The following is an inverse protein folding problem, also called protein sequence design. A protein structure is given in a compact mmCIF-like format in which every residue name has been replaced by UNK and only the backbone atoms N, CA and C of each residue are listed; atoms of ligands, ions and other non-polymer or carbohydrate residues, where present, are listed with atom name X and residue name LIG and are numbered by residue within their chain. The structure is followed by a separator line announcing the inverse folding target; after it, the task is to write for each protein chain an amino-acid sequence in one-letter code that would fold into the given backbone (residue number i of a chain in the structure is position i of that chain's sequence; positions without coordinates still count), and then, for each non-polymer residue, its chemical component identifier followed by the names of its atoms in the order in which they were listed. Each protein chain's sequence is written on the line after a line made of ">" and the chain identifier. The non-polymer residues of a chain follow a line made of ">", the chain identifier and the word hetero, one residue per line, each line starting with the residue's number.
data_IF_198351486809
#
_entry.id   IF_198351486809
#
_cell.length_a   1.000
_cell.length_b   1.000
_cell.length_c   1.000
_cell.angle_alpha   90.00
_cell.angle_beta   90.00
_cell.angle_gamma   90.00
#
_symmetry.space_group_name_H-M   'P 1'
#
loop_
_entity.id
_entity.type
_entity.pdbx_description
1 polymer ?
#
# COMPACT_ATOMS: atom_id res chain seq x y z
N UNK A 1 8.47 7.61 -5.23
CA UNK A 1 7.26 7.79 -4.33
C UNK A 1 7.27 6.72 -4.05
N UNK A 2 7.21 6.57 -2.36
CA UNK A 2 6.84 5.01 -1.78
C UNK A 2 5.28 5.25 -2.09
N UNK A 3 5.15 3.40 -2.07
CA UNK A 3 3.03 3.10 -2.20
C UNK A 3 3.14 2.43 -0.70
N UNK A 4 2.62 2.73 0.34
CA UNK A 4 2.08 1.92 1.17
C UNK A 4 0.66 1.51 1.24
N UNK A 5 0.74 0.07 1.51
CA UNK A 5 -0.65 -0.54 1.21
C UNK A 5 -0.98 -2.19 1.73
N UNK A 6 -2.20 -2.48 2.23
CA UNK A 6 -1.91 -4.12 2.70
C UNK A 6 -3.15 -4.48 1.60
N UNK A 7 -4.05 -4.72 2.13
CA UNK A 7 -5.20 -5.35 1.21
C UNK A 7 -6.16 -4.70 -0.10
N UNK A 8 -5.51 -3.57 -0.10
CA UNK A 8 -5.71 -2.69 -0.99
C UNK A 8 -4.68 -2.23 -2.06
N UNK A 9 -3.10 -2.87 -2.28
CA UNK A 9 -2.50 -3.18 -2.87
C UNK A 9 -2.81 -3.02 -4.35
N UNK A 10 -3.78 -4.03 -4.85
CA UNK A 10 -3.94 -4.11 -5.66
C UNK A 10 -5.59 -3.27 -6.70
N UNK A 11 -6.27 -2.76 -5.51
CA UNK A 11 -6.83 -1.61 -5.96
C UNK A 11 -6.95 -0.61 -7.17
N UNK A 12 -8.14 -0.65 -7.51
CA UNK A 12 -7.84 0.87 -8.72
C UNK A 12 -7.66 2.12 -8.26
N UNK A 13 -7.87 2.21 -6.64
CA UNK A 13 -7.26 3.86 -6.53
C UNK A 13 -6.24 3.58 -6.01
N UNK A 14 -5.05 2.78 -6.09
CA UNK A 14 -4.02 3.16 -6.10
C UNK A 14 -3.50 2.79 -7.07
N UNK A 15 -3.62 2.28 -8.09
CA UNK A 15 -3.66 2.02 -9.69
C UNK A 15 -3.42 3.73 -10.26
N UNK A 16 -4.75 4.21 -10.14
CA UNK A 16 -5.20 5.70 -10.71
C UNK A 16 -3.64 6.54 -9.67
N UNK A 17 -4.23 6.55 -8.63
CA UNK A 17 -2.93 7.62 -7.44
C UNK A 17 -1.47 7.20 -8.20
N UNK A 18 -0.72 6.18 -8.85
CA UNK A 18 0.39 6.34 -9.60
C UNK A 18 -0.02 6.78 -11.08
N UNK A 19 -0.97 6.66 -11.71
CA UNK A 19 -1.38 7.32 -13.45
C UNK A 19 -1.17 8.84 -12.90
N UNK A 20 -1.85 9.39 -11.73
CA UNK A 20 -2.13 11.13 -11.57
C UNK A 20 -1.10 11.49 -11.19
N UNK A 21 -0.47 10.76 -10.20
CA UNK A 21 1.52 11.35 -10.14
C UNK A 21 1.85 11.01 -11.31
N UNK A 22 1.98 10.37 -12.70
CA UNK A 22 2.88 10.64 -14.05
C UNK A 22 2.26 11.54 -14.62
N UNK A 23 0.98 12.05 -14.27
CA UNK A 23 0.34 12.95 -15.17
C UNK A 23 1.26 14.60 -15.02
N UNK A 24 1.97 14.81 -13.11
CA UNK A 24 2.37 15.79 -13.16
C UNK A 24 4.29 15.49 -13.24
N UNK A 25 4.57 14.26 -14.18
CA UNK A 25 6.07 14.36 -14.66
C UNK A 25 6.61 12.58 -13.85
N UNK A 26 7.95 12.60 -14.76
CA UNK A 26 8.08 11.27 -14.21
C UNK A 26 7.96 10.92 -12.57
N UNK A 27 8.10 9.42 -12.35
CA UNK A 27 8.43 9.16 -11.35
C UNK A 27 9.01 7.45 -11.28
N UNK A 28 9.74 7.35 -10.25
CA UNK A 28 9.71 5.89 -9.75
C UNK A 28 9.52 5.46 -8.69
N UNK A 29 8.30 3.84 -8.26
CA UNK A 29 7.56 4.00 -7.27
C UNK A 29 7.92 2.59 -6.67
N UNK A 30 7.89 2.03 -5.72
CA UNK A 30 8.23 1.43 -5.05
C UNK A 30 7.17 1.11 -3.98
N UNK A 31 6.52 -0.47 -4.14
CA UNK A 31 5.64 -0.62 -2.86
C UNK A 31 6.17 -1.30 -2.17
N UNK A 32 5.73 -0.92 -0.52
CA UNK A 32 5.90 -1.78 0.51
C UNK A 32 4.23 -2.65 1.43
N UNK A 33 4.66 -3.54 1.36
CA UNK A 33 3.06 -4.05 2.09
C UNK A 33 3.46 -4.69 3.44
N UNK A 34 3.16 -4.47 4.57
CA UNK A 34 3.43 -4.59 6.15
C UNK A 34 2.93 -5.83 6.46
N UNK A 35 3.83 -6.82 6.80
CA UNK A 35 3.55 -7.74 7.57
C UNK A 35 1.42 -8.21 7.78
N UNK A 36 1.18 -9.08 8.01
CA UNK A 36 0.02 -8.74 9.12
C UNK A 36 0.11 -9.64 10.25
N UNK A 37 -0.27 -8.43 11.21
CA UNK A 37 0.56 -8.99 13.05
C UNK A 37 -0.51 -9.90 12.99
N UNK A 38 0.04 -10.47 13.33
CA UNK A 38 -0.68 -11.65 14.20
C UNK A 38 0.06 -12.33 15.12
N UNK A 39 -0.06 -12.62 16.80
CA UNK A 39 0.43 -12.78 17.59
C UNK A 39 0.82 -14.26 17.67
N UNK A 40 -0.46 -15.13 17.66
CA UNK A 40 0.04 -16.09 18.05
C UNK A 40 0.16 -17.29 17.00
N UNK A 41 -0.33 -16.90 16.12
CA UNK A 41 -0.56 -17.79 15.01
C UNK A 41 0.85 -17.96 13.97
N UNK A 42 2.08 -17.21 14.16
CA UNK A 42 3.22 -17.14 13.90
C UNK A 42 3.96 -18.08 14.58
N UNK A 43 3.56 -18.54 16.04
CA UNK A 43 4.01 -19.81 16.27
C UNK A 43 3.74 -21.32 15.73
N UNK A 44 2.61 -21.24 14.88
CA UNK A 44 1.99 -22.33 14.50
C UNK A 44 3.36 -22.50 13.04
N UNK A 45 2.98 -21.68 12.33
CA UNK A 45 3.63 -21.91 10.98
C UNK A 45 3.84 -20.49 10.67
N UNK A 46 5.30 -19.91 10.66
CA UNK A 46 5.68 -18.69 10.58
C UNK A 46 6.16 -18.60 9.17
N UNK A 47 5.77 -19.71 8.14
CA UNK A 47 6.12 -19.49 7.22
C UNK A 47 5.17 -19.10 6.10
N UNK A 48 4.05 -19.44 6.45
CA UNK A 48 2.41 -18.87 6.18
C UNK A 48 1.82 -17.98 6.72
N UNK A 49 2.19 -17.52 7.67
CA UNK A 49 1.28 -16.74 8.29
C UNK A 49 1.34 -15.10 7.63
N UNK A 50 2.22 -14.38 8.61
CA UNK A 50 2.05 -12.66 8.02
C UNK A 50 2.44 -12.70 6.89
N UNK A 51 3.81 -13.16 6.94
CA UNK A 51 5.01 -12.51 5.57
C UNK A 51 3.94 -13.61 4.30
N UNK A 52 3.62 -14.46 4.65
CA UNK A 52 2.64 -15.26 3.07
C UNK A 52 1.82 -14.27 2.84
N UNK A 53 0.61 -13.62 3.47
CA UNK A 53 -0.04 -12.90 2.61
C UNK A 53 -0.10 -11.77 2.61
N UNK A 54 1.19 -11.15 3.24
CA UNK A 54 1.42 -10.05 2.68
C UNK A 54 2.05 -10.25 1.25
N UNK A 55 2.90 -11.44 1.01
CA UNK A 55 3.83 -11.57 0.04
C UNK A 55 2.50 -11.52 -1.16
N UNK A 56 1.51 -12.59 -0.99
CA UNK A 56 0.73 -12.76 -1.69
C UNK A 56 -0.24 -11.02 -2.59
N UNK A 57 -0.46 -10.45 -1.73
CA UNK A 57 -1.19 -8.70 -1.47
C UNK A 57 0.31 -8.60 -2.73
N UNK A 58 1.36 -8.37 -2.46
CA UNK A 58 2.65 -7.76 -3.04
C UNK A 58 2.73 -8.32 -4.64
N UNK A 59 2.22 -9.68 -4.40
CA UNK A 59 2.61 -10.67 -5.76
C UNK A 59 1.49 -9.89 -6.87
N UNK A 60 0.54 -10.24 -6.12
CA UNK A 60 -0.98 -9.60 -7.01
C UNK A 60 -0.65 -8.18 -7.37
N UNK A 61 -0.25 -7.36 -6.79
CA UNK A 61 -0.39 -5.65 -6.89
C UNK A 61 0.64 -5.10 -7.99
N UNK A 62 1.59 -6.27 -7.66
CA UNK A 62 2.76 -5.34 -8.70
C UNK A 62 2.72 -5.31 -10.21
N UNK A 63 1.86 -6.44 -11.10
CA UNK A 63 2.06 -6.32 -12.03
C UNK A 63 0.79 -5.15 -12.19
N UNK A 64 -0.05 -5.00 -11.81
CA UNK A 64 -0.98 -3.94 -11.98
C UNK A 64 -0.66 -2.57 -11.26
N UNK A 65 0.19 -2.26 -10.66
CA UNK A 65 0.77 -1.19 -10.30
C UNK A 65 2.02 -0.91 -11.91
N UNK A 66 2.91 -1.92 -12.18
CA UNK A 66 3.64 -1.64 -13.24
C UNK A 66 2.99 -1.37 -14.59
N UNK A 67 1.52 -1.97 -14.73
CA UNK A 67 0.73 -1.54 -15.96
C UNK A 67 0.15 -0.29 -15.91
N UNK A 68 0.34 0.22 -14.89
CA UNK A 68 -0.18 1.43 -14.37
C UNK A 68 0.91 2.27 -14.53
N UNK A 69 1.69 2.23 -14.44
CA UNK A 69 3.24 2.64 -13.80
C UNK A 69 3.47 2.91 -15.19
N UNK A 70 3.39 1.67 -16.39
CA UNK A 70 4.16 1.89 -17.88
C UNK A 70 5.69 1.21 -17.66
N UNK A 71 6.01 0.75 -16.35
CA UNK A 71 7.67 0.13 -16.27
C UNK A 71 6.97 -0.54 -14.79
N UNK A 72 8.50 -1.28 -15.01
CA UNK A 72 8.44 -1.97 -13.59
C UNK A 72 8.37 -1.67 -12.34
N UNK A 73 7.38 -2.04 -11.73
CA UNK A 73 7.48 -1.23 -10.16
C UNK A 73 8.12 -1.92 -9.28
N UNK A 74 8.66 -1.82 -8.39
CA UNK A 74 9.99 -3.08 -7.11
C UNK A 74 8.66 -2.56 -6.12
N UNK A 75 8.73 -3.85 -5.23
CA UNK A 75 8.20 -4.17 -3.88
C UNK A 75 8.97 -4.37 -2.76
N UNK A 76 7.87 -4.91 -1.48
CA UNK A 76 8.70 -5.94 -1.05
C UNK A 76 7.51 -6.23 0.43
N UNK A 77 7.87 -7.10 0.89
CA UNK A 77 6.68 -6.95 2.41
C UNK A 77 7.76 -6.36 3.41
N UNK A 78 6.70 -5.65 4.30
CA UNK A 78 7.87 -5.02 5.49
C UNK A 78 7.36 -5.10 6.54
N UNK A 79 7.76 -4.65 8.03
CA UNK A 79 7.78 -4.82 9.23
C UNK A 79 5.80 -4.78 8.96
N UNK A 80 5.70 -5.77 10.42
CA UNK A 80 4.35 -5.86 10.71
C UNK A 80 3.79 -4.06 11.03
N UNK A 81 4.08 -3.85 11.54
CA UNK A 81 4.05 -2.96 12.33
C UNK A 81 3.98 -1.40 11.39
N UNK A 82 3.40 -0.97 10.64
CA UNK A 82 2.97 -0.03 9.34
C UNK A 82 4.32 1.06 9.32
N UNK A 83 4.01 2.06 10.80
CA UNK A 83 4.73 3.14 10.72
C UNK A 83 6.28 2.63 10.74
N UNK A 84 6.86 1.41 11.09
CA UNK A 84 8.01 1.10 11.12
C UNK A 84 8.61 0.13 9.94
N UNK A 85 7.36 -0.10 9.00
CA UNK A 85 7.72 -0.47 7.55
C UNK A 85 7.98 0.87 6.83
N UNK A 86 7.12 2.02 7.10
CA UNK A 86 7.01 3.13 6.28
C UNK A 86 8.61 3.52 6.81
N UNK A 87 9.14 3.51 8.22
CA UNK A 87 10.57 4.30 8.30
C UNK A 87 11.61 3.74 8.05
N UNK A 88 11.64 2.33 7.88
CA UNK A 88 12.27 1.35 7.23
C UNK A 88 12.80 1.65 5.78
N UNK A 89 11.73 1.99 4.47
CA UNK A 89 12.10 2.18 3.32
C UNK A 89 12.23 3.19 3.48
N UNK A 90 12.00 4.55 4.01
CA UNK A 90 12.20 6.05 4.20
C UNK A 90 13.46 6.07 4.64
N UNK A 91 14.30 5.15 5.08
CA UNK A 91 15.72 5.34 5.93
C UNK A 91 16.59 4.55 4.72
N UNK A 92 15.77 3.21 4.49
CA UNK A 92 16.95 2.59 2.81
C UNK A 92 16.70 3.16 1.49
N UNK A 93 16.22 4.32 1.29
CA UNK A 93 15.99 4.93 0.21
C UNK A 93 15.85 6.44 0.04
N UNK A 94 15.63 7.12 -0.76
CA UNK A 94 15.07 8.86 -1.03
C UNK A 94 13.84 8.79 -1.78
N UNK A 95 12.96 8.98 -1.04
CA UNK A 95 11.60 9.31 -1.58
C UNK A 95 10.89 10.83 -1.07
N UNK A 96 10.47 11.02 -2.55
CA UNK A 96 10.01 12.85 -2.11
C UNK A 96 8.39 12.32 -1.85
N UNK A 97 8.11 11.49 -1.90
CA UNK A 97 6.25 11.49 -1.37
C UNK A 97 5.93 10.16 -1.07
N UNK A 98 5.16 9.83 -0.17
CA UNK A 98 4.28 8.68 0.16
C UNK A 98 3.23 8.71 0.15
N UNK A 99 2.67 7.94 -0.39
CA UNK A 99 0.80 7.33 -0.69
C UNK A 99 0.67 6.15 0.22
N UNK A 100 -0.05 6.57 1.09
CA UNK A 100 -1.09 5.34 1.66
C UNK A 100 -1.92 5.36 1.67
N UNK A 101 -2.40 3.91 0.85
CA UNK A 101 -3.74 3.37 0.44
C UNK A 101 -4.27 2.43 2.03
N UNK A 102 -5.84 3.25 2.23
CA UNK A 102 -6.38 2.36 3.40
C UNK A 102 -8.11 1.80 2.58
N UNK A 103 -8.46 0.98 3.54
CA UNK A 103 -9.72 0.37 3.86
C UNK A 103 -10.88 1.86 4.26
N UNK A 104 -11.93 1.84 3.56
CA UNK A 104 -12.60 3.13 4.48
C UNK A 104 -12.86 3.02 5.52
N UNK A 105 -12.67 4.40 6.32
CA UNK A 105 -12.28 4.42 7.72
C UNK A 105 -13.31 3.44 8.83
N UNK A 106 -13.86 2.97 8.37
CA UNK A 106 -14.64 2.08 9.55
C UNK A 106 -14.05 0.78 9.03
N UNK A 107 -13.27 0.30 8.27
CA UNK A 107 -12.91 -0.96 8.50
C UNK A 107 -11.07 -0.82 8.40
N UNK A 108 -10.61 -0.23 8.89
CA UNK A 108 -9.13 0.57 8.18
C UNK A 108 -8.76 0.50 9.79
N UNK A 109 -7.73 -0.62 9.84
CA UNK A 109 -7.15 -0.46 11.53
C UNK A 109 -5.93 0.62 11.48
N UNK A 110 -5.34 1.07 10.13
CA UNK A 110 -4.55 1.75 9.94
C UNK A 110 -5.28 3.69 9.98
N UNK A 111 -6.57 3.55 9.85
CA UNK A 111 -6.64 5.10 10.16
C UNK A 111 -7.27 4.63 11.55
N UNK A 112 -7.53 4.06 12.39
CA UNK A 112 -7.69 4.15 13.71
C UNK A 112 -6.54 4.21 14.46
N UNK A 113 -5.01 3.90 14.06
CA UNK A 113 -4.28 4.11 14.52
C UNK A 113 -3.55 5.02 14.29
N UNK A 114 -4.18 5.93 13.19
CA UNK A 114 -3.99 7.32 12.93
C UNK A 114 -2.66 7.53 12.42
N UNK A 115 -2.48 6.38 11.33
CA UNK A 115 -1.10 6.27 10.44
C UNK A 115 -0.85 7.33 9.56
N UNK A 116 -1.72 7.61 8.91
CA UNK A 116 -1.53 8.59 7.57
C UNK A 116 -1.42 10.18 8.66
N UNK A 117 -1.70 10.44 10.18
CA UNK A 117 -0.97 11.63 10.72
C UNK A 117 0.45 11.68 11.13
N UNK A 118 0.56 10.38 11.60
CA UNK A 118 2.20 9.63 12.11
C UNK A 118 2.79 9.94 10.52
N UNK A 119 2.67 9.61 9.37
CA UNK A 119 3.61 9.47 8.74
C UNK A 119 4.00 10.94 8.18
N UNK A 120 3.16 11.78 8.10
CA UNK A 120 3.86 13.04 8.29
C UNK A 120 5.09 13.13 8.77
N UNK A 121 5.19 12.81 10.28
CA UNK A 121 6.66 12.95 10.73
C UNK A 121 8.10 12.84 10.36
N UNK A 122 7.66 11.93 8.87
CA UNK A 122 8.62 11.85 8.27
C UNK A 122 9.53 12.80 7.44
N UNK A 123 8.68 14.13 7.08
CA UNK A 123 8.93 15.27 6.35
C UNK A 123 8.63 14.96 4.79
N UNK A 124 7.77 14.22 4.52
CA UNK A 124 7.84 14.07 3.54
C UNK A 124 5.90 14.31 2.90
N UNK A 125 5.52 14.76 1.74
CA UNK A 125 4.18 14.68 1.56
C UNK A 125 3.77 13.51 1.28
N UNK A 126 2.41 13.42 2.12
CA UNK A 126 1.94 12.29 2.81
C UNK A 126 0.40 12.93 1.54
N UNK A 127 0.13 11.57 0.59
CA UNK A 127 -1.10 11.29 0.02
C UNK A 127 -2.36 9.85 0.40
N UNK A 128 -3.42 10.27 0.72
CA UNK A 128 -3.80 9.05 1.66
C UNK A 128 -5.14 9.06 0.08
N UNK A 129 -5.21 7.46 0.52
CA UNK A 129 -6.42 6.85 -0.91
C UNK A 129 -7.06 5.59 -0.24
N UNK A 130 -8.40 6.39 -0.12
CA UNK A 130 -9.42 5.00 0.46
C UNK A 130 -10.17 4.20 -0.72
N UNK A 131 -9.76 2.86 -0.65
CA UNK A 131 -10.50 2.21 -1.25
C UNK A 131 -11.70 2.09 -1.12
N UNK A 132 -12.59 1.62 -2.44
CA UNK A 132 -14.02 1.95 -2.25
C UNK A 132 -14.55 0.54 -1.65
N UNK A 133 -15.24 1.01 -0.81
CA UNK A 133 -15.80 -0.62 0.19
C UNK A 133 -16.10 -1.40 -0.89
N UNK A 134 -17.34 -1.41 -2.12
CA UNK A 134 -17.54 -2.14 -2.60
C UNK A 134 -17.02 -2.09 -3.66
N UNK A 135 -15.86 -2.18 -4.23
CA UNK A 135 -15.24 -2.02 -5.29
C UNK A 135 -16.27 -1.75 -6.47
N UNK A 136 -16.18 -1.08 -6.98
CA UNK A 136 -17.07 -0.42 -7.75
C UNK A 136 -16.99 -1.95 -8.46
N UNK A 137 -16.20 -2.72 -8.36
CA UNK A 137 -16.83 -3.60 -8.75
C UNK A 137 -18.42 -4.19 -9.08
N UNK A 138 -18.84 -3.93 -9.16
CA UNK A 138 -20.21 -4.04 -9.74
C UNK A 138 -20.57 -2.80 -9.84
N UNK A 139 -20.46 -1.85 -9.54
CA UNK A 139 -20.89 -1.17 -9.96
C UNK A 139 -20.36 0.01 -11.11
N UNK A 140 -19.53 -0.41 -11.91
CA UNK A 140 -19.13 0.34 -12.68
C UNK A 140 -19.86 -0.35 -14.10
N UNK A 141 -20.36 -1.22 -13.13
CA UNK A 141 -20.59 -2.19 -14.58
C UNK A 141 -22.17 -1.41 -13.99
N UNK A 142 -21.89 -0.92 -12.97
CA UNK A 142 -23.51 -0.18 -12.88
C UNK A 142 -23.80 0.78 -14.08
N UNK A 143 -22.60 1.55 -13.53
CA UNK A 143 -22.80 2.52 -14.22
C UNK A 143 -23.36 2.16 -15.26
N UNK A 144 -22.94 1.55 -15.47
CA UNK A 144 -22.78 1.11 -16.63
C UNK A 144 -23.84 1.09 -17.06
#
# INVERSE_FOLDING_TARGET
>A
MLLVANRTAATAGLCDAVRERLRRGPAVFHLVVPAHPHGLHKLVDPQDGDAGEAAQALAQALPRLSEAAGEPVTGQVGDAEPLMAIADAVNAASYDEIVISTLPRRLSRWLHLDLVSKAHGFGLPVTHVEAAEHAPEREPAATG
#
